data_IF_720270628756
#
_entry.id   IF_720270628756
#
_cell.length_a   1.000
_cell.length_b   1.000
_cell.length_c   1.000
_cell.angle_alpha   90.00
_cell.angle_beta   90.00
_cell.angle_gamma   90.00
#
_symmetry.space_group_name_H-M   'P 1'
#
loop_
_entity.id
_entity.type
_entity.pdbx_description
1 polymer ?
#
# COMPACT_ATOMS: atom_id res chain seq x y z
N UNK A 1 22.08 -1.77 -13.66
CA UNK A 1 22.43 -3.00 -12.97
C UNK A 1 22.60 -3.24 -11.85
N UNK A 2 22.08 -4.17 -11.36
CA UNK A 2 21.81 -5.14 -9.96
C UNK A 2 23.22 -4.97 -9.64
N UNK A 3 24.13 -5.66 -9.87
CA UNK A 3 25.82 -5.89 -9.82
C UNK A 3 26.51 -4.84 -9.27
N UNK A 4 27.29 -4.95 -8.29
CA UNK A 4 28.28 -4.05 -8.11
C UNK A 4 29.59 -3.58 -8.79
N UNK A 5 30.00 -4.87 -9.81
CA UNK A 5 30.37 -4.40 -10.90
C UNK A 5 30.70 -5.04 -11.69
N UNK A 6 29.74 -4.27 -12.64
CA UNK A 6 28.90 -4.82 -13.89
C UNK A 6 29.91 -5.06 -15.60
N UNK A 7 29.87 -6.12 -15.59
CA UNK A 7 30.51 -6.17 -17.27
C UNK A 7 29.78 -5.63 -18.07
N UNK A 8 30.64 -5.20 -19.06
CA UNK A 8 30.99 -4.33 -20.37
C UNK A 8 29.22 -4.49 -20.83
N UNK A 9 28.78 -5.90 -21.30
CA UNK A 9 27.74 -6.19 -21.92
C UNK A 9 26.25 -6.09 -21.16
N UNK A 10 26.65 -5.57 -19.45
CA UNK A 10 25.48 -5.34 -18.49
C UNK A 10 25.21 -3.62 -18.59
N UNK A 11 26.19 -2.63 -18.95
CA UNK A 11 25.86 -1.81 -19.37
C UNK A 11 25.31 -0.85 -20.53
N UNK A 12 24.88 -0.37 -20.55
CA UNK A 12 23.71 0.49 -21.74
C UNK A 12 24.65 1.27 -22.74
N UNK A 13 24.25 1.33 -23.99
CA UNK A 13 25.05 1.68 -24.82
C UNK A 13 24.92 3.41 -24.83
N UNK A 14 24.02 3.46 -23.85
CA UNK A 14 23.79 5.25 -23.61
C UNK A 14 23.83 5.50 -22.59
N UNK A 15 24.45 6.49 -22.38
CA UNK A 15 25.02 6.92 -20.64
C UNK A 15 24.53 8.67 -20.48
N UNK A 16 25.21 8.97 -19.14
CA UNK A 16 25.03 10.47 -19.25
C UNK A 16 26.27 10.85 -18.69
N UNK A 17 27.33 12.02 -19.31
CA UNK A 17 27.79 12.25 -18.49
C UNK A 17 27.77 13.46 -16.97
N UNK A 18 28.78 12.86 -16.05
CA UNK A 18 27.91 13.66 -14.93
C UNK A 18 29.67 14.33 -14.32
N UNK A 19 29.11 15.05 -13.47
CA UNK A 19 29.88 15.82 -12.73
C UNK A 19 29.67 15.75 -11.35
N UNK A 20 30.86 15.69 -10.63
CA UNK A 20 30.96 15.09 -8.82
C UNK A 20 30.64 16.73 -8.59
N UNK A 21 29.91 16.95 -7.95
CA UNK A 21 29.19 18.49 -7.17
C UNK A 21 29.96 18.54 -5.95
N UNK A 22 29.76 17.17 -5.18
CA UNK A 22 30.39 17.12 -3.84
C UNK A 22 30.65 15.67 -3.33
N UNK A 23 31.78 15.81 -2.75
CA UNK A 23 31.94 14.39 -1.99
C UNK A 23 31.83 14.09 -0.41
N UNK A 24 31.11 13.16 0.59
CA UNK A 24 31.54 12.91 1.96
C UNK A 24 31.76 11.75 1.89
N UNK A 25 32.39 11.98 3.31
CA UNK A 25 33.08 10.76 4.04
C UNK A 25 31.90 10.26 5.23
N UNK A 26 31.52 9.13 5.00
CA UNK A 26 30.38 8.88 6.04
C UNK A 26 30.91 8.25 7.18
N UNK A 27 30.89 8.01 8.46
CA UNK A 27 30.94 7.81 9.44
C UNK A 27 31.34 6.19 9.91
N UNK A 28 30.74 5.54 8.83
CA UNK A 28 30.42 3.92 8.31
C UNK A 28 31.46 3.72 7.39
N UNK A 29 32.23 4.77 6.92
CA UNK A 29 34.03 4.78 6.31
C UNK A 29 33.32 4.77 4.76
N UNK A 30 31.83 4.34 4.33
CA UNK A 30 31.53 5.02 2.71
C UNK A 30 31.53 6.21 2.42
N UNK A 31 31.82 6.47 0.92
CA UNK A 31 31.92 7.53 0.73
C UNK A 31 30.15 7.91 -0.25
N UNK A 32 29.46 9.16 -0.04
CA UNK A 32 28.37 9.36 -0.47
C UNK A 32 29.15 10.37 -1.26
N UNK A 33 28.12 10.73 -2.72
CA UNK A 33 28.71 11.60 -4.16
C UNK A 33 27.78 12.48 -4.34
N UNK A 34 27.57 13.65 -4.50
CA UNK A 34 26.12 14.17 -5.31
C UNK A 34 27.12 14.33 -6.88
N UNK A 35 26.45 14.41 -7.66
CA UNK A 35 26.85 14.38 -9.23
C UNK A 35 25.47 15.15 -9.93
N UNK A 36 25.90 15.38 -10.78
CA UNK A 36 24.94 16.24 -11.82
C UNK A 36 25.21 15.51 -13.25
N UNK A 37 24.38 15.30 -13.33
CA UNK A 37 23.86 14.80 -15.19
C UNK A 37 24.58 16.25 -16.08
N UNK A 38 25.08 16.34 -17.24
CA UNK A 38 25.81 17.27 -18.03
C UNK A 38 25.02 17.10 -19.40
N UNK A 39 25.73 15.90 -20.26
CA UNK A 39 25.45 15.72 -21.34
C UNK A 39 24.86 14.16 -21.76
N UNK A 40 24.08 13.75 -22.58
CA UNK A 40 24.22 11.99 -22.67
C UNK A 40 24.89 11.85 -24.14
N UNK A 41 25.88 10.66 -23.78
CA UNK A 41 26.81 10.10 -25.00
C UNK A 41 26.50 8.68 -24.94
N UNK A 42 26.61 8.17 -26.20
CA UNK A 42 26.66 6.85 -26.80
C UNK A 42 28.25 6.53 -26.45
N UNK A 43 28.02 5.03 -26.29
CA UNK A 43 29.52 4.54 -26.15
C UNK A 43 29.62 3.51 -27.46
N UNK A 44 30.90 4.08 -28.49
CA UNK A 44 31.29 3.46 -29.68
C UNK A 44 31.90 2.41 -29.76
N UNK A 45 33.01 2.73 -28.67
CA UNK A 45 33.99 1.39 -28.29
C UNK A 45 34.68 1.55 -26.53
N UNK A 46 35.00 0.31 -26.89
CA UNK A 46 35.63 -0.25 -25.02
C UNK A 46 36.97 -0.23 -25.15
N UNK A 47 37.79 0.59 -24.50
CA UNK A 47 39.51 1.30 -24.68
C UNK A 47 39.90 0.35 -23.70
N UNK A 48 39.54 0.46 -22.37
CA UNK A 48 40.26 -0.52 -21.23
C UNK A 48 39.30 -1.11 -20.04
N UNK A 49 39.55 -1.65 -19.38
CA UNK A 49 38.84 -2.10 -18.35
C UNK A 49 39.38 -2.25 -17.07
N UNK A 50 40.72 -2.21 -17.29
CA UNK A 50 41.67 -2.42 -15.79
C UNK A 50 42.29 -0.77 -15.71
N UNK A 51 42.20 -0.09 -14.35
CA UNK A 51 41.49 -0.52 -13.41
C UNK A 51 40.45 0.44 -13.44
N UNK A 52 39.51 0.79 -14.18
CA UNK A 52 38.33 1.00 -14.07
C UNK A 52 37.66 1.16 -15.83
N UNK A 53 36.44 0.88 -16.06
CA UNK A 53 36.14 0.54 -17.95
C UNK A 53 36.41 2.07 -18.16
N UNK A 54 37.17 2.41 -19.35
CA UNK A 54 37.19 3.25 -20.66
C UNK A 54 36.73 2.93 -21.40
N UNK A 55 35.76 3.95 -22.16
CA UNK A 55 35.31 3.91 -23.35
C UNK A 55 35.83 5.08 -24.41
N UNK A 56 35.21 4.79 -25.59
CA UNK A 56 35.08 5.74 -26.70
C UNK A 56 33.83 6.75 -27.04
N UNK A 57 33.68 7.38 -26.22
CA UNK A 57 32.16 7.98 -26.49
C UNK A 57 31.92 8.91 -27.80
N UNK A 58 30.81 8.89 -28.19
CA UNK A 58 30.24 10.20 -28.91
C UNK A 58 28.95 10.40 -28.13
N UNK A 59 29.00 12.39 -28.00
CA UNK A 59 27.97 12.94 -27.60
C UNK A 59 26.56 13.17 -28.68
N UNK A 60 25.28 12.47 -27.94
CA UNK A 60 24.39 12.60 -28.63
C UNK A 60 23.72 14.06 -28.77
N UNK A 61 22.93 14.53 -29.83
CA UNK A 61 22.39 15.87 -29.50
C UNK A 61 21.11 15.84 -29.04
N UNK A 62 21.00 16.92 -28.79
CA UNK A 62 19.57 17.25 -28.18
C UNK A 62 18.66 18.42 -29.03
N UNK A 63 17.07 18.12 -29.72
CA UNK A 63 16.87 18.49 -30.21
C UNK A 63 15.67 19.38 -29.11
N UNK A 64 15.65 20.37 -29.00
CA UNK A 64 15.02 21.46 -27.94
C UNK A 64 13.92 22.32 -28.77
N UNK A 65 12.49 21.64 -28.85
CA UNK A 65 11.35 22.88 -29.50
C UNK A 65 11.65 24.15 -29.35
N UNK A 66 11.18 24.82 -30.15
CA UNK A 66 10.86 26.30 -30.30
C UNK A 66 10.22 27.02 -28.82
N UNK A 67 10.47 28.08 -28.44
CA UNK A 67 9.80 28.57 -27.47
C UNK A 67 8.58 28.89 -27.36
N UNK A 68 7.84 28.87 -28.50
CA UNK A 68 6.59 28.80 -28.77
C UNK A 68 5.92 28.05 -29.54
N UNK A 69 6.75 26.84 -29.16
CA UNK A 69 5.73 25.47 -29.46
C UNK A 69 4.73 25.06 -28.48
N UNK A 70 3.32 25.62 -29.08
CA UNK A 70 2.08 25.41 -27.81
C UNK A 70 2.09 24.26 -27.29
N UNK A 71 2.29 23.04 -28.11
CA UNK A 71 2.14 21.43 -27.42
C UNK A 71 3.27 21.05 -27.00
N UNK A 72 4.13 21.61 -27.03
CA UNK A 72 5.54 21.55 -25.93
C UNK A 72 5.05 22.37 -24.78
N UNK A 73 4.63 23.38 -24.13
CA UNK A 73 3.96 24.27 -23.43
C UNK A 73 2.92 23.22 -22.61
N UNK A 74 1.83 22.55 -23.64
CA UNK A 74 0.86 22.11 -22.89
C UNK A 74 1.32 20.83 -22.14
N UNK A 75 2.22 19.78 -23.47
CA UNK A 75 2.63 18.91 -22.58
C UNK A 75 4.01 18.84 -21.46
N UNK A 76 4.36 19.87 -21.07
CA UNK A 76 5.11 20.16 -19.72
C UNK A 76 4.38 20.84 -18.74
N UNK A 77 3.45 21.49 -18.81
CA UNK A 77 2.21 21.86 -17.80
C UNK A 77 1.44 20.46 -17.24
N UNK A 78 1.00 19.61 -18.16
CA UNK A 78 0.52 18.43 -18.29
C UNK A 78 1.61 17.33 -17.01
N UNK A 79 2.64 17.64 -17.34
CA UNK A 79 3.65 16.76 -17.04
C UNK A 79 3.94 17.60 -15.16
N UNK A 80 3.90 18.62 -15.32
CA UNK A 80 4.33 19.39 -13.48
C UNK A 80 2.39 18.72 -12.98
N UNK A 81 1.25 18.96 -13.46
CA UNK A 81 0.56 18.98 -12.86
C UNK A 81 0.36 17.47 -12.58
N UNK A 82 0.75 16.74 -12.88
CA UNK A 82 0.49 15.10 -12.64
C UNK A 82 1.59 14.61 -11.43
N UNK A 83 3.22 15.03 -11.77
CA UNK A 83 4.28 15.03 -10.84
C UNK A 83 3.47 15.68 -9.65
N UNK A 84 2.95 16.96 -9.32
CA UNK A 84 2.06 17.59 -8.66
C UNK A 84 0.91 16.90 -7.79
N UNK A 85 0.38 16.29 -8.48
CA UNK A 85 -0.30 15.27 -7.49
C UNK A 85 0.14 14.22 -6.97
N UNK A 86 1.06 13.01 -7.65
CA UNK A 86 2.04 12.34 -7.61
C UNK A 86 2.56 12.57 -6.02
N UNK A 87 3.12 14.19 -5.84
CA UNK A 87 3.65 13.99 -4.33
C UNK A 87 2.59 14.50 -3.51
N UNK A 88 1.55 15.20 -3.83
CA UNK A 88 0.42 15.26 -3.06
C UNK A 88 -0.26 14.48 -2.48
N UNK A 89 -0.19 12.51 -3.29
CA UNK A 89 -0.72 11.44 -2.87
C UNK A 89 0.06 10.72 -2.80
N UNK A 90 1.38 10.90 -2.61
CA UNK A 90 2.16 9.55 -2.15
C UNK A 90 2.63 9.77 -0.69
N UNK A 91 2.30 9.15 0.13
CA UNK A 91 2.87 9.27 1.72
C UNK A 91 4.23 9.35 1.64
N UNK A 92 5.34 8.87 0.77
CA UNK A 92 6.18 8.83 1.08
C UNK A 92 7.40 9.94 0.63
N UNK A 93 6.80 10.60 -0.07
CA UNK A 93 7.01 11.90 -0.91
C UNK A 93 7.40 13.39 0.20
N UNK A 94 8.10 13.90 0.40
CA UNK A 94 8.03 15.13 1.64
C UNK A 94 7.61 16.28 0.46
N UNK A 95 6.74 17.04 1.22
CA UNK A 95 5.94 18.08 0.63
C UNK A 95 7.03 19.45 -0.09
N UNK A 96 8.38 19.28 0.88
CA UNK A 96 9.15 20.13 0.24
C UNK A 96 9.78 19.67 -1.68
N UNK A 97 9.12 18.58 -1.81
CA UNK A 97 9.68 17.96 -3.34
C UNK A 97 8.58 18.91 -4.18
N UNK A 98 7.39 19.70 -3.53
CA UNK A 98 6.64 20.49 -4.34
C UNK A 98 7.41 22.03 -4.56
N UNK A 99 8.45 22.52 -3.63
CA UNK A 99 8.69 23.63 -4.03
C UNK A 99 10.22 23.42 -4.61
N UNK A 100 10.53 22.42 -4.52
CA UNK A 100 11.55 22.18 -6.10
C UNK A 100 11.50 22.00 -7.17
N UNK A 101 10.30 21.32 -7.57
CA UNK A 101 9.57 21.05 -8.80
C UNK A 101 9.23 22.59 -9.51
N UNK A 102 8.75 23.22 -7.91
CA UNK A 102 8.19 24.88 -9.29
C UNK A 102 9.37 26.06 -9.15
N UNK A 103 10.26 25.60 -8.52
CA UNK A 103 11.79 26.07 -8.41
C UNK A 103 12.37 26.27 -9.98
N UNK A 104 11.93 24.52 -10.73
CA UNK A 104 12.72 23.95 -11.35
C UNK A 104 12.51 25.40 -13.04
N UNK A 105 13.36 26.45 -13.02
CA UNK A 105 12.92 27.21 -14.96
C UNK A 105 13.02 26.09 -16.01
N UNK A 106 13.99 25.37 -15.79
CA UNK A 106 14.38 24.44 -17.25
C UNK A 106 13.28 23.36 -17.29
N UNK A 107 12.92 23.86 -18.76
CA UNK A 107 12.03 22.49 -19.39
C UNK A 107 13.36 21.12 -19.30
N UNK A 108 13.85 21.38 -20.15
CA UNK A 108 14.82 19.96 -19.79
C UNK A 108 15.68 19.35 -18.67
N UNK A 109 15.96 20.40 -17.72
CA UNK A 109 16.53 20.05 -16.46
C UNK A 109 14.90 19.48 -15.50
N UNK A 110 13.70 19.91 -15.59
CA UNK A 110 12.75 19.78 -14.82
C UNK A 110 12.20 17.93 -15.51
N UNK A 111 12.50 18.00 -16.65
CA UNK A 111 12.23 16.51 -17.27
C UNK A 111 13.02 15.50 -17.30
N UNK A 112 14.09 16.01 -16.98
CA UNK A 112 14.98 14.90 -16.56
C UNK A 112 14.77 14.67 -15.47
N UNK A 113 15.12 15.61 -13.99
CA UNK A 113 14.41 15.41 -12.54
C UNK A 113 13.35 14.36 -12.60
N UNK A 114 12.50 14.81 -13.31
CA UNK A 114 11.45 14.30 -12.77
C UNK A 114 11.35 12.47 -13.91
N UNK A 115 11.50 12.34 -14.64
CA UNK A 115 11.84 10.82 -15.46
C UNK A 115 12.66 10.27 -14.32
N UNK A 116 13.86 10.45 -13.90
CA UNK A 116 14.72 10.04 -13.15
C UNK A 116 14.19 9.94 -11.62
N UNK A 117 13.46 10.29 -11.07
CA UNK A 117 12.35 10.47 -9.73
C UNK A 117 11.01 9.64 -9.80
N UNK A 118 10.83 9.35 -11.04
CA UNK A 118 9.61 8.24 -11.67
C UNK A 118 9.68 6.99 -11.12
N UNK A 119 8.63 6.20 -10.27
CA UNK A 119 9.09 4.86 -10.27
C UNK A 119 8.60 4.12 -11.86
N UNK A 120 9.33 4.71 -12.85
CA UNK A 120 8.87 4.32 -14.23
C UNK A 120 10.53 2.63 -13.81
N UNK A 121 10.48 1.92 -14.39
CA UNK A 121 11.61 0.78 -14.57
C UNK A 121 12.87 1.37 -15.42
N UNK A 122 13.93 0.39 -15.27
CA UNK A 122 15.26 1.12 -15.14
C UNK A 122 15.03 1.26 -17.40
N UNK A 123 14.89 -0.06 -17.98
CA UNK A 123 14.25 0.19 -19.58
C UNK A 123 13.85 1.26 -19.83
N UNK A 124 12.28 1.69 -19.05
CA UNK A 124 12.09 2.30 -19.59
C UNK A 124 12.27 4.44 -19.38
N UNK A 125 13.40 4.03 -18.18
CA UNK A 125 13.80 5.34 -18.05
C UNK A 125 15.22 5.69 -19.08
N UNK A 126 15.78 4.27 -19.62
CA UNK A 126 16.49 4.07 -20.69
C UNK A 126 16.17 4.50 -22.01
N UNK A 127 15.26 4.08 -22.07
CA UNK A 127 14.05 4.39 -23.26
C UNK A 127 14.34 5.93 -23.50
N UNK A 128 14.02 6.52 -22.63
CA UNK A 128 13.50 8.27 -22.18
C UNK A 128 14.96 8.80 -22.50
N UNK A 129 15.93 8.42 -22.24
CA UNK A 129 16.96 8.57 -22.31
C UNK A 129 17.87 8.63 -23.91
N UNK A 130 17.39 7.48 -24.37
CA UNK A 130 18.08 7.24 -25.84
C UNK A 130 17.25 8.35 -26.82
N UNK A 131 15.75 8.71 -26.81
CA UNK A 131 15.41 9.92 -27.29
C UNK A 131 16.09 11.25 -27.19
N UNK A 132 16.63 11.96 -28.62
CA UNK A 132 17.10 12.83 -29.33
C UNK A 132 16.34 13.98 -28.88
N UNK A 133 15.14 13.81 -29.07
CA UNK A 133 14.00 14.63 -29.45
C UNK A 133 13.32 15.17 -27.71
N UNK A 134 13.43 16.35 -27.36
CA UNK A 134 12.76 16.67 -25.93
C UNK A 134 11.60 16.01 -25.92
N UNK A 135 10.81 16.83 -27.07
CA UNK A 135 8.82 16.84 -26.97
C UNK A 135 8.57 15.26 -27.13
N UNK A 136 9.63 14.14 -27.94
CA UNK A 136 9.27 12.86 -27.81
C UNK A 136 9.66 12.02 -26.07
N UNK A 137 10.69 12.55 -25.63
CA UNK A 137 11.12 12.44 -24.40
C UNK A 137 9.75 12.75 -23.30
N UNK A 138 9.66 14.03 -23.36
CA UNK A 138 8.46 14.26 -22.71
C UNK A 138 6.70 13.92 -23.09
N UNK A 139 6.59 13.02 -23.89
CA UNK A 139 5.45 12.25 -24.17
C UNK A 139 5.92 10.89 -23.49
N UNK A 140 7.06 10.42 -22.99
CA UNK A 140 7.48 9.15 -23.21
C UNK A 140 6.97 9.17 -20.97
N UNK A 141 7.67 10.42 -20.86
CA UNK A 141 7.34 10.42 -19.52
C UNK A 141 6.31 11.09 -19.15
N UNK A 142 5.42 11.72 -19.59
CA UNK A 142 4.06 11.89 -19.88
C UNK A 142 2.99 10.18 -19.38
N UNK A 143 3.25 10.10 -20.31
CA UNK A 143 2.94 7.82 -20.55
C UNK A 143 2.88 7.53 -18.87
N UNK A 144 4.26 7.27 -18.72
CA UNK A 144 4.90 6.94 -17.64
C UNK A 144 4.33 7.29 -16.41
N UNK A 145 4.44 8.90 -15.97
CA UNK A 145 3.74 9.48 -14.97
C UNK A 145 2.33 9.03 -14.76
N UNK A 146 1.31 8.92 -15.88
CA UNK A 146 0.03 8.79 -15.66
C UNK A 146 -0.34 7.31 -15.19
N UNK A 147 1.15 6.13 -15.50
CA UNK A 147 0.61 4.58 -15.36
C UNK A 147 0.82 5.08 -13.82
N UNK A 148 1.76 6.02 -13.60
CA UNK A 148 2.26 6.08 -12.10
C UNK A 148 1.06 6.39 -11.28
N UNK A 149 0.48 7.86 -11.55
CA UNK A 149 -0.69 8.13 -10.39
C UNK A 149 -1.87 7.30 -10.99
N UNK A 150 -2.05 6.17 -12.05
CA UNK A 150 -3.25 5.10 -11.89
C UNK A 150 -2.98 4.33 -10.76
N UNK A 151 -1.82 3.53 -10.93
CA UNK A 151 -1.37 2.89 -10.01
C UNK A 151 -0.91 3.19 -8.47
N UNK A 152 -0.89 4.52 -7.92
CA UNK A 152 -1.14 5.26 -6.58
C UNK A 152 -2.76 5.06 -6.53
N UNK A 153 -2.97 5.56 -7.27
CA UNK A 153 -4.69 5.60 -7.48
C UNK A 153 -5.27 4.56 -6.78
N UNK A 154 -5.46 3.83 -7.38
CA UNK A 154 -5.90 1.87 -7.11
C UNK A 154 -4.91 1.57 -5.45
N UNK A 155 -3.94 1.84 -5.45
CA UNK A 155 -3.67 1.55 -4.04
C UNK A 155 -3.85 2.04 -3.09
N UNK A 156 -4.15 3.59 -3.02
CA UNK A 156 -4.88 4.44 -2.33
C UNK A 156 -6.54 3.78 -1.73
N UNK A 157 -6.94 3.51 -2.96
CA UNK A 157 -8.51 3.04 -2.85
C UNK A 157 -8.41 1.53 -1.89
N UNK A 158 -7.36 0.74 -2.32
CA UNK A 158 -7.19 -0.69 -1.76
C UNK A 158 -7.07 -0.65 -0.04
N UNK A 159 -6.08 0.51 0.20
CA UNK A 159 -5.88 0.98 1.19
C UNK A 159 -7.54 1.62 1.96
N UNK A 160 -7.93 2.08 1.84
CA UNK A 160 -9.01 3.19 2.31
C UNK A 160 -9.79 1.56 2.79
N UNK A 161 -10.32 0.90 1.45
CA UNK A 161 -11.26 0.02 1.73
C UNK A 161 -10.97 -1.16 2.79
N UNK A 162 -9.76 -1.30 2.90
CA UNK A 162 -9.08 -2.39 4.08
C UNK A 162 -9.00 -1.96 5.26
N UNK A 163 -8.90 -0.37 5.62
CA UNK A 163 -8.61 0.52 6.74
C UNK A 163 -10.09 0.19 7.31
N UNK A 164 -11.38 0.51 6.31
CA UNK A 164 -12.62 0.63 6.63
C UNK A 164 -13.62 -0.37 6.95
N UNK A 165 -12.82 -1.90 6.92
CA UNK A 165 -13.08 -2.93 6.95
C UNK A 165 -12.64 -3.10 8.00
N UNK A 166 -11.38 -3.16 8.70
CA UNK A 166 -10.74 -3.24 9.87
C UNK A 166 -11.59 -2.71 10.71
N UNK A 167 -11.32 -1.30 10.40
CA UNK A 167 -11.95 -0.69 11.83
C UNK A 167 -13.55 -0.99 11.97
N UNK A 168 -14.37 -1.32 10.94
CA UNK A 168 -16.00 -1.66 11.09
C UNK A 168 -15.40 -3.23 12.24
N UNK A 169 -14.53 -4.41 12.25
CA UNK A 169 -14.26 -5.21 12.63
C UNK A 169 -14.06 -4.95 13.97
N UNK A 170 -13.04 -4.35 14.13
CA UNK A 170 -12.96 -3.62 15.30
C UNK A 170 -13.51 -3.03 16.17
N UNK A 171 -14.81 -2.12 15.70
CA UNK A 171 -15.66 -1.93 16.24
C UNK A 171 -17.10 -3.21 16.67
N UNK A 172 -17.17 -3.47 15.58
CA UNK A 172 -18.30 -4.95 16.14
C UNK A 172 -17.53 -5.61 17.11
N UNK A 173 -16.00 -6.17 17.13
CA UNK A 173 -15.72 -7.17 18.42
C UNK A 173 -16.23 -6.08 19.36
N UNK A 174 -15.43 -4.74 20.09
CA UNK A 174 -15.48 -3.86 20.90
C UNK A 174 -17.43 -3.80 21.08
N UNK A 175 -18.08 -3.54 20.44
CA UNK A 175 -19.54 -3.77 21.10
C UNK A 175 -20.14 -4.94 21.41
N UNK A 176 -19.16 -6.42 20.76
CA UNK A 176 -19.37 -7.99 21.37
C UNK A 176 -18.85 -7.51 22.65
N UNK A 177 -18.11 -7.00 23.36
CA UNK A 177 -17.47 -6.98 24.38
C UNK A 177 -18.01 -6.60 25.64
N UNK A 178 -18.81 -5.50 25.03
CA UNK A 178 -19.53 -5.06 25.88
C UNK A 178 -20.57 -5.31 26.06
N UNK A 179 -21.25 -6.07 25.36
CA UNK A 179 -22.56 -6.33 25.43
C UNK A 179 -21.99 -7.58 26.45
N UNK A 180 -21.49 -8.63 26.38
CA UNK A 180 -20.74 -9.60 26.83
C UNK A 180 -20.63 -8.99 28.81
N UNK A 181 -19.87 -8.22 28.76
CA UNK A 181 -19.62 -7.39 29.76
C UNK A 181 -20.89 -6.77 30.71
N UNK A 182 -21.44 -6.04 29.88
CA UNK A 182 -23.62 -5.95 30.36
C UNK A 182 -23.88 -7.53 30.85
N UNK A 183 -24.09 -7.98 29.86
CA UNK A 183 -24.51 -9.46 30.48
C UNK A 183 -24.02 -10.02 31.38
N UNK A 184 -22.60 -10.33 31.86
CA UNK A 184 -21.89 -10.45 33.19
C UNK A 184 -22.50 -9.70 34.39
N UNK A 185 -22.85 -8.49 34.38
CA UNK A 185 -23.04 -7.49 35.23
C UNK A 185 -24.57 -7.85 35.48
N UNK A 186 -25.36 -8.33 34.12
CA UNK A 186 -26.69 -8.20 34.75
C UNK A 186 -27.07 -10.00 35.45
N UNK A 187 -26.13 -10.52 35.53
CA UNK A 187 -25.75 -11.82 36.13
C UNK A 187 -26.07 -12.77 34.79
N UNK A 188 -25.69 -12.66 33.97
CA UNK A 188 -26.36 -13.65 32.50
C UNK A 188 -25.45 -15.06 32.64
N UNK A 189 -24.64 -14.81 33.39
CA UNK A 189 -23.47 -16.05 33.20
C UNK A 189 -23.93 -17.13 34.35
N UNK A 190 -24.63 -17.06 35.21
CA UNK A 190 -25.08 -18.06 36.33
C UNK A 190 -25.97 -18.76 35.34
N UNK A 191 -27.30 -18.26 34.65
CA UNK A 191 -28.50 -19.13 33.57
C UNK A 191 -27.70 -19.83 32.86
N UNK A 192 -26.52 -19.51 31.84
CA UNK A 192 -26.09 -20.25 30.76
C UNK A 192 -25.61 -21.70 31.39
N UNK A 193 -24.88 -21.65 32.67
CA UNK A 193 -24.57 -22.88 33.47
C UNK A 193 -25.57 -23.33 34.40
N UNK A 194 -26.79 -22.75 34.56
CA UNK A 194 -27.61 -23.87 34.94
C UNK A 194 -28.51 -24.51 33.98
N UNK A 195 -28.88 -24.01 32.60
CA UNK A 195 -28.83 -24.69 31.25
C UNK A 195 -27.83 -25.97 31.18
N UNK A 196 -26.85 -25.53 31.11
CA UNK A 196 -26.24 -26.45 30.76
C UNK A 196 -25.97 -27.79 31.51
N UNK A 197 -25.93 -27.50 33.14
CA UNK A 197 -26.63 -28.07 34.21
C UNK A 197 -27.52 -29.16 33.66
N UNK A 198 -28.77 -28.17 33.56
CA UNK A 198 -29.98 -28.96 33.62
C UNK A 198 -29.76 -30.30 32.39
N UNK A 199 -29.01 -29.59 31.21
CA UNK A 199 -28.95 -30.36 30.13
C UNK A 199 -28.16 -31.76 30.03
N UNK A 200 -27.04 -31.76 31.00
CA UNK A 200 -26.38 -32.83 31.53
C UNK A 200 -27.29 -33.89 32.10
N UNK A 201 -27.96 -32.81 33.25
CA UNK A 201 -28.69 -34.11 33.91
C UNK A 201 -29.86 -34.80 33.21
N UNK A 202 -30.36 -34.33 32.27
CA UNK A 202 -31.87 -34.97 31.19
C UNK A 202 -31.11 -35.84 30.63
N UNK A 203 -29.48 -36.12 30.08
CA UNK A 203 -28.91 -37.05 29.16
C UNK A 203 -28.68 -38.57 30.36
N UNK A 204 -28.85 -38.29 31.86
CA UNK A 204 -29.01 -39.06 32.08
C UNK A 204 -30.22 -40.01 32.84
N UNK A 205 -31.11 -39.16 32.10
CA UNK A 205 -32.75 -39.91 32.63
C UNK A 205 -32.93 -40.90 31.41
N UNK A 206 -34.02 -41.59 31.87
CA UNK A 206 -34.66 -42.74 30.71
C UNK A 206 -36.39 -42.02 30.07
N UNK A 207 -35.73 -41.43 30.05
CA UNK A 207 -37.28 -40.81 28.94
C UNK A 207 -37.50 -41.53 27.53
N UNK A 208 -38.83 -41.21 27.19
CA UNK A 208 -39.61 -41.66 26.10
C UNK A 208 -39.06 -40.24 25.24
N UNK A 209 -38.97 -40.46 24.05
CA UNK A 209 -38.88 -39.60 23.21
C UNK A 209 -39.49 -38.41 22.99
N UNK A 210 -40.77 -38.57 23.01
CA UNK A 210 -42.30 -37.23 23.19
C UNK A 210 -41.32 -36.41 24.87
N UNK A 211 -40.96 -36.93 25.72
CA UNK A 211 -40.76 -35.88 26.60
C UNK A 211 -39.18 -35.60 26.66
N UNK A 212 -38.50 -36.30 26.34
CA UNK A 212 -37.19 -35.37 25.57
C UNK A 212 -37.27 -34.66 24.98
N UNK A 213 -38.05 -34.77 23.56
CA UNK A 213 -38.38 -33.70 22.91
C UNK A 213 -38.66 -32.31 23.41
N UNK A 214 -39.77 -32.39 24.02
CA UNK A 214 -40.42 -31.52 24.90
C UNK A 214 -39.66 -30.99 26.16
N UNK A 215 -38.62 -31.77 27.22
CA UNK A 215 -37.87 -31.05 27.89
C UNK A 215 -36.63 -30.19 26.81
N UNK A 216 -36.18 -30.53 25.74
CA UNK A 216 -35.32 -29.52 24.70
C UNK A 216 -35.98 -28.48 24.64
N UNK A 217 -37.48 -28.53 24.00
CA UNK A 217 -38.32 -27.33 23.60
C UNK A 217 -38.14 -26.88 24.70
N UNK A 218 -38.56 -26.93 25.95
CA UNK A 218 -39.04 -25.82 27.43
C UNK A 218 -37.22 -25.10 27.35
N UNK A 219 -37.00 -25.94 27.60
CA UNK A 219 -35.44 -25.74 27.78
C UNK A 219 -34.51 -24.80 26.96
N UNK A 220 -34.84 -24.67 25.45
CA UNK A 220 -34.75 -23.71 24.11
C UNK A 220 -35.75 -22.39 24.38
N UNK A 221 -36.84 -22.64 25.06
CA UNK A 221 -37.52 -21.40 25.88
C UNK A 221 -36.71 -20.82 26.96
N UNK A 222 -36.35 -21.05 27.63
CA UNK A 222 -35.89 -20.83 29.15
C UNK A 222 -34.99 -19.59 28.44
N UNK A 223 -33.36 -20.75 27.64
CA UNK A 223 -32.15 -19.63 27.07
C UNK A 223 -32.66 -18.64 26.23
N UNK A 224 -33.57 -18.56 25.64
CA UNK A 224 -34.84 -17.23 25.23
C UNK A 224 -34.92 -16.18 26.30
N UNK A 225 -35.36 -16.51 27.12
CA UNK A 225 -35.99 -15.79 28.29
C UNK A 225 -34.97 -14.58 28.69
N UNK A 226 -35.15 -13.41 29.40
CA UNK A 226 -34.60 -13.03 30.33
C UNK A 226 -34.45 -12.88 31.90
N UNK A 227 -32.82 -13.37 32.18
CA UNK A 227 -33.02 -14.13 33.62
C UNK A 227 -33.77 -12.87 34.51
N UNK A 228 -34.09 -12.02 34.20
CA UNK A 228 -34.60 -11.07 35.42
C UNK A 228 -36.15 -11.08 35.24
N UNK A 229 -36.82 -11.53 34.09
CA UNK A 229 -37.76 -11.66 34.39
C UNK A 229 -38.73 -12.61 35.37
N UNK A 230 -39.85 -12.68 35.47
CA UNK A 230 -40.28 -13.74 36.43
C UNK A 230 -40.98 -14.95 35.88
N UNK A 231 -41.24 -15.20 34.10
CA UNK A 231 -41.37 -16.17 33.44
C UNK A 231 -40.20 -17.08 33.77
N UNK A 232 -39.13 -16.78 33.58
CA UNK A 232 -37.65 -17.12 33.73
C UNK A 232 -37.71 -18.09 34.73
N UNK A 233 -37.94 -17.77 36.17
CA UNK A 233 -37.64 -18.67 37.27
C UNK A 233 -39.19 -19.46 37.22
N UNK A 234 -40.27 -19.12 36.78
CA UNK A 234 -41.67 -20.06 36.59
C UNK A 234 -40.60 -21.34 35.50
N UNK A 235 -40.75 -20.68 34.39
CA UNK A 235 -39.97 -21.96 33.47
C UNK A 235 -39.02 -22.96 34.00
N UNK A 236 -38.02 -22.28 34.72
CA UNK A 236 -36.92 -23.17 35.42
C UNK A 236 -37.09 -23.84 36.15
N UNK A 237 -37.75 -23.68 37.19
CA UNK A 237 -38.61 -24.11 37.91
C UNK A 237 -39.41 -25.37 37.78
N UNK A 238 -40.46 -25.29 36.35
CA UNK A 238 -40.75 -26.22 35.30
C UNK A 238 -39.32 -27.33 35.38
N UNK A 239 -38.76 -26.81 34.27
CA UNK A 239 -37.87 -27.78 34.02
C UNK A 239 -37.30 -29.07 35.23
N UNK A 240 -37.00 -28.44 36.24
CA UNK A 240 -36.23 -28.86 37.70
C UNK A 240 -37.42 -29.25 37.97
N UNK A 241 -38.12 -29.82 37.95
CA UNK A 241 -38.98 -30.74 38.43
C UNK A 241 -39.23 -31.76 37.68
N UNK A 242 -39.58 -31.10 36.33
CA UNK A 242 -39.20 -32.85 34.87
C UNK A 242 -38.18 -33.20 35.45
N UNK A 243 -36.63 -32.99 35.51
CA UNK A 243 -35.61 -33.28 35.92
C UNK A 243 -35.89 -34.23 37.30
N UNK A 244 -36.39 -33.69 38.65
CA UNK A 244 -36.93 -34.73 39.36
C UNK A 244 -37.94 -35.72 39.62
N UNK A 245 -38.28 -36.17 38.07
CA UNK A 245 -39.11 -37.25 37.81
C UNK A 245 -38.30 -38.36 37.32
N UNK A 246 -38.88 -39.69 38.07
CA UNK A 246 -38.38 -40.34 38.16
C UNK A 246 -38.24 -41.48 36.20
#
# INVERSE_FOLDING_TARGET
SDTEDPDQAEVFPTGTLAQIVKSFKMPDGNTTIIIQGKKRFRILEWVETEPYNMAKVEFLPEFVPAEDDAEFTVLMDSIKDIAAKLIQESPHIPSEAQAALDNIKSNTFLLNFIASNSSMSLEKKQEVLELDSLKDRAVKVLEGLNLELKVLEVKNEIHDKVKHEFDQQQREYFLHQQMKTIQEELGGNSSEGDIEEMRQKSKGKTWDNKTEEHFEKELRKLQRLNPQMPEFAIQRNYLEFMLDLP
#
